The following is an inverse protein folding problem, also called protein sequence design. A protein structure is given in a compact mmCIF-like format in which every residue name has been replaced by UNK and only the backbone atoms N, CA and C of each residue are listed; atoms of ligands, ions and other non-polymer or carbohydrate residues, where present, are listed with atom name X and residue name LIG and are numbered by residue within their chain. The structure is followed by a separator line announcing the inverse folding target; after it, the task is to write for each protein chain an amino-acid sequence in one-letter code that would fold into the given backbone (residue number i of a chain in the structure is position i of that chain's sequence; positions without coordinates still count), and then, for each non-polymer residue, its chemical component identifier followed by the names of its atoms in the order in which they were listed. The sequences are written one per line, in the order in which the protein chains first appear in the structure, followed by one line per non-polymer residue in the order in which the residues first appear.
data_IF_837866373174
#
_entry.id   IF_837866373174
#
_cell.length_a   1.000
_cell.length_b   1.000
_cell.length_c   1.000
_cell.angle_alpha   90.00
_cell.angle_beta   90.00
_cell.angle_gamma   90.00
#
_symmetry.space_group_name_H-M   'P 1'
#
loop_
_entity.id
_entity.type
_entity.pdbx_description
1 polymer ?
#
# COMPACT_ATOMS: atom_id res chain seq x y z
N UNK A 1 -75.68 5.86 5.21
CA UNK A 1 -74.63 6.90 6.31
C UNK A 1 -73.80 5.57 6.38
N UNK A 2 -72.45 5.80 5.33
CA UNK A 2 -71.49 4.92 5.46
C UNK A 2 -70.24 5.48 6.10
N UNK A 3 -70.00 4.98 7.36
CA UNK A 3 -68.77 5.27 8.30
C UNK A 3 -67.39 4.68 7.09
N UNK A 4 -66.51 5.36 6.88
CA UNK A 4 -65.15 5.30 5.90
C UNK A 4 -63.98 5.13 7.41
N UNK A 5 -63.87 4.14 8.00
CA UNK A 5 -62.68 3.90 8.81
C UNK A 5 -61.12 4.22 8.07
N UNK A 6 -60.66 5.11 8.10
CA UNK A 6 -59.22 5.24 7.78
C UNK A 6 -58.14 4.48 8.78
N UNK A 7 -57.59 3.61 8.41
CA UNK A 7 -56.85 2.73 8.91
C UNK A 7 -55.31 4.00 9.34
N UNK A 8 -54.89 4.36 10.20
CA UNK A 8 -53.66 5.19 9.83
C UNK A 8 -52.42 3.80 10.37
N UNK A 9 -51.65 3.22 9.47
CA UNK A 9 -50.27 2.54 9.94
C UNK A 9 -49.56 3.65 10.35
N UNK A 10 -48.96 3.61 11.22
CA UNK A 10 -47.80 4.19 11.84
C UNK A 10 -46.70 3.55 11.36
N UNK A 11 -46.09 4.04 10.35
CA UNK A 11 -44.26 3.02 10.19
C UNK A 11 -43.60 3.97 11.31
N UNK A 12 -42.92 3.29 12.15
CA UNK A 12 -42.18 3.08 12.95
C UNK A 12 -40.83 3.08 12.20
N UNK A 13 -40.06 3.59 11.75
CA UNK A 13 -38.89 3.85 11.43
C UNK A 13 -38.06 3.52 12.57
N UNK A 14 -37.25 2.32 12.81
CA UNK A 14 -36.60 2.07 13.87
C UNK A 14 -35.57 2.88 12.98
N UNK A 15 -34.95 3.49 13.68
CA UNK A 15 -33.60 4.06 13.62
C UNK A 15 -32.61 3.21 14.44
N UNK A 16 -32.03 2.35 14.35
CA UNK A 16 -31.37 1.56 14.71
C UNK A 16 -30.49 2.69 14.82
N UNK A 17 -29.99 3.07 15.77
CA UNK A 17 -28.84 3.64 16.83
C UNK A 17 -27.71 2.53 16.98
N UNK A 18 -26.78 3.10 16.40
CA UNK A 18 -25.63 2.27 16.45
C UNK A 18 -25.02 2.78 17.48
N UNK A 19 -24.47 2.41 18.45
CA UNK A 19 -23.79 2.90 19.37
C UNK A 19 -22.25 3.36 19.58
N UNK A 20 -22.27 4.96 19.66
CA UNK A 20 -21.33 5.73 19.26
C UNK A 20 -20.48 5.62 20.47
N UNK A 21 -19.57 5.81 20.26
CA UNK A 21 -18.00 5.93 21.33
C UNK A 21 -18.33 7.06 21.99
N UNK A 22 -18.45 7.73 23.01
CA UNK A 22 -18.48 8.81 23.85
C UNK A 22 -17.50 9.93 23.05
N UNK A 23 -17.84 10.94 23.09
CA UNK A 23 -16.84 11.97 22.16
C UNK A 23 -15.45 11.97 22.53
N UNK A 24 -15.36 12.18 23.81
CA UNK A 24 -13.90 12.30 24.34
C UNK A 24 -13.29 11.13 24.10
N UNK A 25 -13.70 10.13 24.20
CA UNK A 25 -13.19 8.97 23.94
C UNK A 25 -12.55 8.54 22.68
N UNK A 26 -13.79 8.59 21.78
CA UNK A 26 -13.27 8.49 20.19
C UNK A 26 -11.91 9.39 19.60
N UNK A 27 -11.99 10.74 19.92
CA UNK A 27 -10.93 11.30 20.04
C UNK A 27 -9.69 10.64 20.61
N UNK A 28 -9.63 10.71 22.10
CA UNK A 28 -8.08 9.84 22.64
C UNK A 28 -7.92 8.70 21.59
N UNK A 29 -8.89 7.36 21.42
CA UNK A 29 -8.72 6.54 20.41
C UNK A 29 -8.09 6.94 19.53
N UNK A 30 -8.95 7.90 18.48
CA UNK A 30 -8.27 8.26 17.18
C UNK A 30 -6.65 8.75 17.07
N UNK A 31 -6.29 9.34 17.84
CA UNK A 31 -5.19 10.22 18.68
C UNK A 31 -4.24 8.56 18.84
N UNK A 32 -4.45 7.88 19.69
CA UNK A 32 -3.79 7.06 19.83
C UNK A 32 -3.39 6.18 18.50
N UNK A 33 -4.55 5.93 17.54
CA UNK A 33 -4.33 4.80 16.41
C UNK A 33 -3.13 6.05 15.28
N UNK A 34 -3.24 7.21 15.46
CA UNK A 34 -2.64 7.99 14.51
C UNK A 34 -1.27 8.03 15.31
N UNK A 35 -0.59 7.64 16.16
CA UNK A 35 0.34 8.36 16.57
C UNK A 35 1.35 6.79 15.88
N UNK A 36 0.79 5.48 15.62
CA UNK A 36 1.28 4.53 14.60
C UNK A 36 1.73 5.01 13.44
N UNK A 37 2.96 4.42 13.00
CA UNK A 37 3.20 5.26 11.72
C UNK A 37 2.97 4.87 10.76
N UNK A 38 2.35 3.28 10.43
CA UNK A 38 1.27 2.97 9.44
C UNK A 38 0.22 3.74 9.21
N UNK A 39 -0.41 4.49 10.21
CA UNK A 39 -1.84 5.36 9.77
C UNK A 39 -1.23 7.14 9.83
N UNK A 40 -0.43 7.32 10.16
CA UNK A 40 0.19 9.04 9.90
C UNK A 40 -0.45 9.46 9.65
N UNK A 41 -0.80 11.05 9.54
CA UNK A 41 -1.41 11.60 8.71
C UNK A 41 -2.88 10.94 7.55
N UNK A 42 -3.29 10.07 8.18
CA UNK A 42 -4.61 9.35 7.70
C UNK A 42 -5.90 9.75 8.11
N UNK A 43 -6.78 9.65 7.34
CA UNK A 43 -7.78 9.87 7.82
C UNK A 43 -8.30 8.61 8.68
N UNK A 44 -8.72 8.40 9.72
CA UNK A 44 -9.56 7.41 10.69
C UNK A 44 -10.59 7.90 11.25
N UNK A 45 -11.36 6.36 11.38
CA UNK A 45 -12.71 6.38 11.57
C UNK A 45 -12.69 4.55 12.42
N UNK A 46 -13.20 5.10 13.91
CA UNK A 46 -13.20 4.00 14.87
C UNK A 46 -14.98 3.47 15.12
N UNK A 47 -15.09 2.22 15.05
CA UNK A 47 -15.92 1.97 15.19
C UNK A 47 -16.39 0.57 16.11
N UNK A 48 -17.28 0.88 17.63
CA UNK A 48 -17.27 -0.16 18.09
C UNK A 48 -18.23 -1.14 17.97
N UNK A 49 -17.28 -2.51 17.51
CA UNK A 49 -18.32 -3.92 17.64
C UNK A 49 -19.19 -4.20 18.62
N UNK A 50 -18.92 -4.11 19.90
CA UNK A 50 -19.75 -4.57 20.35
C UNK A 50 -20.50 -3.21 21.35
N UNK A 51 -21.50 -3.17 20.75
CA UNK A 51 -22.29 -1.72 21.75
C UNK A 51 -22.75 -1.98 23.45
N UNK A 52 -22.31 -3.64 23.95
CA UNK A 52 -23.05 -3.56 25.12
C UNK A 52 -21.92 -3.18 25.91
N UNK A 53 -20.20 -3.06 25.61
CA UNK A 53 -19.38 -2.51 26.32
C UNK A 53 -19.60 -1.38 26.59
N UNK A 54 -19.63 -1.42 28.12
CA UNK A 54 -19.97 0.24 28.40
C UNK A 54 -18.11 0.58 29.09
N UNK A 55 -17.92 1.90 28.67
CA UNK A 55 -16.58 2.33 29.38
C UNK A 55 -16.87 3.07 30.88
N UNK A 56 -16.42 3.00 31.64
CA UNK A 56 -16.45 3.52 32.96
C UNK A 56 -15.78 5.01 32.99
N UNK A 57 -16.33 6.00 32.81
CA UNK A 57 -15.61 7.36 33.56
C UNK A 57 -14.52 6.95 34.02
N UNK A 58 -13.43 7.77 33.69
CA UNK A 58 -12.16 8.62 34.42
C UNK A 58 -11.93 9.40 34.79
N UNK A 59 -12.29 9.88 36.03
CA UNK A 59 -12.93 11.04 36.95
C UNK A 59 -11.40 11.31 37.60
N UNK A 60 -11.33 12.83 36.86
CA UNK A 60 -9.68 13.37 37.28
C UNK A 60 -8.70 12.38 37.21
N UNK A 61 -8.37 11.56 36.19
CA UNK A 61 -7.36 10.42 35.61
C UNK A 61 -7.49 10.36 33.91
N UNK A 62 -6.33 10.11 33.26
CA UNK A 62 -6.29 9.40 32.09
C UNK A 62 -6.25 8.28 31.49
N UNK A 63 -7.11 8.35 30.89
CA UNK A 63 -7.40 6.87 30.33
C UNK A 63 -6.19 6.65 29.22
N UNK A 64 -5.41 5.57 29.62
CA UNK A 64 -4.39 4.74 29.28
C UNK A 64 -5.15 4.17 28.29
N UNK A 65 -4.29 3.97 26.44
CA UNK A 65 -5.09 2.83 25.44
C UNK A 65 -3.66 2.05 25.05
N UNK A 66 -3.59 1.12 25.07
CA UNK A 66 -2.51 0.08 24.85
C UNK A 66 -3.33 -0.87 23.48
N UNK A 67 -2.80 -1.17 22.52
CA UNK A 67 -2.85 -2.42 21.71
C UNK A 67 -1.91 -3.57 21.64
N UNK A 68 -2.57 -5.06 21.66
CA UNK A 68 -1.29 -6.07 21.84
C UNK A 68 -0.30 -5.95 20.82
N UNK A 69 0.98 -6.11 21.79
CA UNK A 69 2.02 -5.96 20.89
C UNK A 69 2.37 -7.04 19.64
N UNK A 70 2.54 -5.97 18.53
CA UNK A 70 2.28 -6.22 17.10
C UNK A 70 1.34 -6.83 16.36
N UNK A 71 0.19 -6.14 16.91
CA UNK A 71 -1.51 -6.00 16.27
C UNK A 71 -1.19 -4.66 15.82
N UNK A 72 -1.79 -5.20 14.47
CA UNK A 72 -2.26 -3.94 13.64
C UNK A 72 -3.28 -2.87 14.01
N UNK A 73 -3.20 -1.91 14.21
CA UNK A 73 -4.33 -0.74 14.72
C UNK A 73 -4.71 -0.52 14.06
N UNK A 74 -5.34 -0.89 12.74
CA UNK A 74 -6.31 -0.85 12.34
C UNK A 74 -6.87 -2.55 11.63
N UNK A 75 -8.33 -2.32 11.11
CA UNK A 75 -9.02 -3.80 10.69
C UNK A 75 -9.77 -3.61 11.95
N UNK A 76 -10.04 -4.42 12.54
CA UNK A 76 -10.67 -5.54 13.24
C UNK A 76 -9.82 -5.50 14.66
N UNK A 77 -9.42 -5.00 15.63
CA UNK A 77 -9.00 -5.31 16.75
C UNK A 77 -8.92 -4.77 18.04
N UNK A 78 -8.43 -4.65 18.62
CA UNK A 78 -9.02 -4.97 20.29
C UNK A 78 -8.10 -4.07 21.19
N UNK A 79 -8.60 -2.75 21.28
CA UNK A 79 -7.48 -1.82 22.66
C UNK A 79 -8.22 -1.97 23.76
N UNK A 80 -6.98 -2.29 24.75
CA UNK A 80 -7.19 -2.02 26.55
C UNK A 80 -7.29 -0.68 26.38
N UNK A 81 -8.45 -0.83 27.46
CA UNK A 81 -8.16 1.30 28.06
C UNK A 81 -8.09 0.50 29.54
N UNK A 82 -7.45 1.15 30.43
CA UNK A 82 -7.20 1.71 31.63
C UNK A 82 -7.16 3.48 32.39
N UNK A 83 -7.91 2.81 33.45
CA UNK A 83 -7.97 4.12 34.23
C UNK A 83 -7.38 3.44 35.56
N UNK A 84 -5.82 4.10 35.67
CA UNK A 84 -5.05 3.51 37.04
C UNK A 84 -6.06 4.27 38.11
N UNK A 85 -6.52 5.69 38.15
CA UNK A 85 -6.98 6.19 39.25
C UNK A 85 -8.29 5.24 39.74
N UNK A 86 -9.10 4.92 38.42
CA UNK A 86 -10.28 4.68 39.14
C UNK A 86 -10.22 2.99 39.57
N UNK A 87 -9.43 2.35 38.73
CA UNK A 87 -8.69 0.87 39.19
C UNK A 87 -9.38 -0.41 38.19
N UNK A 88 -10.05 0.50 36.92
CA UNK A 88 -10.94 -0.26 36.18
C UNK A 88 -9.68 -0.58 34.72
N UNK A 89 -9.89 -1.46 34.27
CA UNK A 89 -9.31 -2.07 32.70
C UNK A 89 -10.73 -2.60 32.27
N UNK A 90 -10.98 -2.32 30.76
CA UNK A 90 -11.33 -2.94 29.61
C UNK A 90 -10.91 -2.64 28.41
N UNK A 91 -11.53 -4.02 27.79
CA UNK A 91 -11.07 -4.51 26.37
C UNK A 91 -12.15 -3.96 25.35
N UNK A 92 -12.09 -3.31 24.26
CA UNK A 92 -12.91 -2.38 23.44
C UNK A 92 -12.65 -3.09 21.89
N UNK A 93 -13.39 -4.58 21.50
CA UNK A 93 -13.13 -4.67 20.24
C UNK A 93 -13.82 -3.22 19.23
N UNK A 94 -12.58 -3.20 18.32
CA UNK A 94 -12.86 -2.03 17.13
C UNK A 94 -13.11 -2.67 15.89
N UNK A 95 -13.49 -1.48 15.33
CA UNK A 95 -13.73 -1.81 14.14
C UNK A 95 -12.75 -0.78 13.14
N UNK A 96 -11.47 -0.21 13.17
CA UNK A 96 -10.55 0.60 12.69
C UNK A 96 -10.48 0.86 11.59
N UNK A 97 -11.14 1.51 10.45
CA UNK A 97 -11.60 2.23 9.53
C UNK A 97 -10.38 3.31 8.64
N UNK A 98 -9.59 3.05 7.89
CA UNK A 98 -8.36 3.98 7.76
C UNK A 98 -8.46 4.50 5.70
N UNK A 99 -8.31 6.17 5.83
CA UNK A 99 -8.95 6.10 4.65
C UNK A 99 -7.70 6.97 4.06
N UNK A 100 -7.48 7.06 3.13
CA UNK A 100 -6.06 7.68 2.32
C UNK A 100 -6.62 7.39 0.58
N UNK A 101 -4.74 8.13 0.03
CA UNK A 101 -4.77 7.90 -1.36
C UNK A 101 -4.09 6.70 -2.02
N UNK A 102 -4.89 6.16 -2.80
CA UNK A 102 -3.87 5.05 -3.59
C UNK A 102 -4.07 4.84 -4.75
N UNK A 103 -3.19 3.96 -5.90
CA UNK A 103 -2.72 4.38 -7.01
C UNK A 103 -3.94 3.23 -7.75
N UNK A 104 -4.79 3.57 -8.72
CA UNK A 104 -4.94 2.99 -9.49
C UNK A 104 -4.73 2.84 -10.83
N UNK A 105 -5.28 1.74 -11.62
CA UNK A 105 -5.06 1.72 -13.32
C UNK A 105 -6.47 2.84 -13.90
N UNK A 106 -5.80 3.88 -14.50
CA UNK A 106 -7.05 4.54 -15.54
C UNK A 106 -7.51 4.24 -16.37
N UNK A 107 -7.15 2.82 -17.16
CA UNK A 107 -7.63 2.02 -18.02
C UNK A 107 -7.55 0.81 -17.62
N UNK A 108 -8.01 -0.06 -18.65
CA UNK A 108 -7.42 -1.45 -19.23
C UNK A 108 -5.76 -1.60 -19.39
N UNK A 109 -4.69 -2.47 -18.50
CA UNK A 109 -3.78 -2.56 -19.06
C UNK A 109 -3.69 -3.68 -19.26
N UNK A 110 -3.06 -4.59 -19.97
CA UNK A 110 -2.63 -5.79 -20.68
C UNK A 110 -1.26 -6.36 -19.83
N UNK A 111 -0.91 -7.60 -19.77
CA UNK A 111 0.00 -8.03 -19.07
C UNK A 111 1.48 -7.73 -20.01
N UNK A 112 2.47 -7.25 -19.37
CA UNK A 112 3.71 -7.15 -20.16
C UNK A 112 3.78 -5.57 -20.54
N UNK A 113 3.00 -4.38 -20.05
CA UNK A 113 2.77 -3.21 -20.34
C UNK A 113 3.84 -2.53 -19.26
N UNK A 114 4.26 -1.72 -19.99
CA UNK A 114 5.25 -0.72 -19.11
C UNK A 114 4.27 0.51 -18.83
N UNK A 115 4.04 1.13 -17.32
CA UNK A 115 3.32 2.06 -16.77
C UNK A 115 3.71 3.14 -17.56
N UNK A 116 3.12 4.26 -17.49
CA UNK A 116 3.36 5.28 -18.17
C UNK A 116 2.48 6.55 -16.94
N UNK A 117 2.44 8.12 -16.60
CA UNK A 117 1.70 8.47 -16.27
C UNK A 117 0.66 8.57 -16.29
N UNK A 118 0.03 8.55 -18.04
CA UNK A 118 -1.35 8.56 -17.95
C UNK A 118 -2.11 7.47 -18.08
N UNK A 119 -1.42 6.38 -17.27
CA UNK A 119 -1.98 4.92 -17.09
C UNK A 119 -2.93 4.59 -15.80
N UNK A 120 -2.23 5.54 -14.70
CA UNK A 120 -2.63 5.28 -13.69
C UNK A 120 -2.95 7.19 -13.02
N UNK A 121 -4.10 6.71 -12.13
CA UNK A 121 -4.73 7.61 -11.45
C UNK A 121 -4.52 7.39 -9.88
N UNK A 122 -4.78 8.33 -9.02
CA UNK A 122 -4.50 8.67 -7.05
C UNK A 122 -6.26 8.62 -7.38
N UNK A 123 -7.01 7.98 -6.66
CA UNK A 123 -7.62 7.69 -5.66
C UNK A 123 -8.08 7.62 -4.50
N UNK A 124 -8.80 8.15 -3.40
CA UNK A 124 -8.88 7.96 -2.19
C UNK A 124 -9.96 6.96 -2.10
N UNK A 125 -9.64 6.08 -0.81
CA UNK A 125 -10.81 5.22 -0.39
C UNK A 125 -9.87 4.05 0.85
N UNK A 126 -10.91 3.81 0.83
CA UNK A 126 -10.86 2.96 2.39
C UNK A 126 -9.36 1.83 2.20
N UNK A 127 -8.69 2.03 3.24
CA UNK A 127 -7.15 0.80 2.55
C UNK A 127 -7.58 -0.09 3.48
N UNK A 128 -8.69 -0.29 4.36
CA UNK A 128 -8.41 -2.37 4.69
C UNK A 128 -9.24 -2.76 3.80
N UNK A 129 -9.69 -2.55 2.93
CA UNK A 129 -10.50 -3.12 1.41
C UNK A 129 -9.30 -3.38 0.60
N UNK A 130 -8.10 -3.04 0.56
CA UNK A 130 -7.11 -3.30 -0.30
C UNK A 130 -6.04 -4.08 0.27
N UNK A 131 -4.91 -4.63 -0.99
CA UNK A 131 -3.95 -5.40 -1.09
C UNK A 131 -3.20 -4.41 -0.10
N UNK A 132 -1.97 -5.33 1.07
CA UNK A 132 -1.15 -4.31 1.92
C UNK A 132 -0.39 -4.49 1.27
N UNK A 133 0.03 -4.62 -0.19
CA UNK A 133 1.19 -4.05 -0.85
C UNK A 133 0.36 -2.67 -1.93
N UNK A 134 -0.81 -2.22 -1.52
CA UNK A 134 -0.96 -1.05 -2.82
C UNK A 134 -0.16 -0.18 -2.54
N UNK A 135 -0.33 0.75 -4.06
CA UNK A 135 0.53 1.52 -4.19
C UNK A 135 -0.17 2.77 -3.45
N UNK A 136 0.95 4.00 -2.56
CA UNK A 136 0.27 4.99 -1.90
C UNK A 136 0.68 6.18 -3.18
N UNK A 137 1.81 5.52 -3.99
CA UNK A 137 1.77 7.25 -4.97
C UNK A 137 2.87 6.48 -6.30
N UNK A 138 1.84 7.19 -7.38
CA UNK A 138 2.87 7.18 -8.72
C UNK A 138 4.05 6.64 -8.67
N UNK A 139 5.25 6.97 -8.37
CA UNK A 139 6.60 6.55 -8.07
C UNK A 139 6.88 5.15 -8.04
N UNK A 140 6.06 4.43 -7.10
CA UNK A 140 6.51 3.46 -6.86
C UNK A 140 5.98 2.19 -8.95
N UNK A 141 5.11 3.00 -9.62
CA UNK A 141 4.82 2.53 -10.51
C UNK A 141 5.29 2.33 -11.92
N UNK A 142 6.08 3.82 -11.82
CA UNK A 142 6.81 4.23 -13.48
C UNK A 142 7.69 3.89 -13.92
N UNK A 143 8.10 3.82 -14.89
CA UNK A 143 9.00 2.40 -15.64
C UNK A 143 8.84 1.07 -14.99
N UNK A 144 7.92 0.71 -14.52
CA UNK A 144 8.12 -1.02 -14.22
C UNK A 144 6.78 -1.47 -14.83
N UNK A 145 6.70 -2.89 -15.19
CA UNK A 145 6.27 -3.75 -15.77
C UNK A 145 5.09 -4.18 -15.24
N UNK A 146 4.20 -4.62 -15.94
CA UNK A 146 2.68 -5.39 -15.39
C UNK A 146 3.10 -7.01 -15.10
N UNK A 147 3.23 -7.49 -14.29
CA UNK A 147 3.14 -9.25 -14.32
C UNK A 147 1.58 -9.52 -14.38
N UNK A 148 0.22 -8.84 -14.23
CA UNK A 148 -0.64 -9.58 -14.57
C UNK A 148 -1.56 -8.09 -15.46
N UNK A 149 -2.59 -8.37 -16.12
CA UNK A 149 -3.70 -7.25 -17.01
C UNK A 149 -4.22 -6.84 -15.51
N UNK A 150 -4.69 -5.50 -15.80
CA UNK A 150 -5.28 -5.08 -14.95
C UNK A 150 -6.62 -4.46 -15.59
N UNK A 151 -7.59 -4.24 -14.36
CA UNK A 151 -9.46 -3.19 -15.55
C UNK A 151 -9.00 -2.15 -14.24
N UNK A 152 -9.77 -1.00 -15.32
CA UNK A 152 -9.53 0.27 -15.02
C UNK A 152 -10.62 0.20 -13.66
N UNK A 153 -9.81 1.00 -12.49
CA UNK A 153 -10.01 1.05 -11.51
C UNK A 153 -9.36 -0.03 -10.46
N UNK A 154 -8.78 -0.75 -11.13
CA UNK A 154 -8.40 -1.53 -10.17
C UNK A 154 -7.06 -1.32 -9.19
N UNK A 155 -6.72 -1.38 -8.24
CA UNK A 155 -6.09 -1.21 -7.30
C UNK A 155 -4.31 -1.34 -7.95
N UNK A 156 -3.54 -0.68 -7.72
CA UNK A 156 -2.15 -1.14 -8.64
C UNK A 156 -1.14 -2.12 -6.66
N UNK A 157 -0.84 -2.79 -6.91
CA UNK A 157 -0.12 -3.67 -5.72
C UNK A 157 1.60 -3.57 -6.26
N UNK A 158 2.78 -3.95 -5.40
CA UNK A 158 4.45 -3.92 -5.89
C UNK A 158 4.29 -5.14 -6.28
N UNK A 159 3.75 -6.30 -5.79
CA UNK A 159 3.30 -7.35 -6.56
C UNK A 159 2.83 -7.96 -8.11
N UNK A 160 2.23 -6.71 -8.15
CA UNK A 160 1.51 -6.61 -9.77
C UNK A 160 2.60 -6.04 -10.90
N UNK A 161 4.03 -5.53 -9.96
CA UNK A 161 5.04 -4.73 -11.14
C UNK A 161 5.86 -5.78 -10.91
N UNK A 162 7.06 -5.57 -12.12
CA UNK A 162 8.04 -6.20 -12.12
C UNK A 162 9.35 -4.88 -12.56
N UNK A 163 10.21 -5.17 -12.53
CA UNK A 163 11.26 -3.93 -13.15
C UNK A 163 11.39 -4.09 -14.41
N UNK A 164 11.91 -3.50 -15.35
CA UNK A 164 12.05 -3.32 -16.66
C UNK A 164 13.39 -3.46 -17.04
N UNK A 165 13.54 -4.53 -17.62
CA UNK A 165 15.11 -4.81 -18.18
C UNK A 165 15.34 -3.70 -18.97
N UNK A 166 16.33 -3.10 -18.56
CA UNK A 166 17.18 -1.49 -19.17
C UNK A 166 18.22 -2.67 -20.43
N UNK A 167 18.19 -3.74 -20.55
CA UNK A 167 18.91 -3.88 -21.98
C UNK A 167 18.37 -5.65 -21.98
N UNK A 168 17.67 -5.95 -23.49
CA UNK A 168 17.63 -6.78 -23.72
C UNK A 168 18.25 -7.05 -24.63
N UNK A 169 17.90 -8.86 -25.19
CA UNK A 169 18.89 -9.58 -25.99
C UNK A 169 18.87 -9.02 -27.11
N UNK A 170 19.35 -9.27 -28.07
CA UNK A 170 19.77 -7.90 -29.40
C UNK A 170 20.02 -7.21 -28.79
N UNK A 171 20.01 -6.17 -27.87
CA UNK A 171 20.64 -5.01 -27.51
C UNK A 171 21.79 -4.45 -27.67
N UNK A 172 22.26 -3.35 -28.89
CA UNK A 172 23.77 -3.27 -29.19
C UNK A 172 24.17 -2.08 -27.22
N UNK A 173 25.30 -3.37 -26.80
CA UNK A 173 25.90 -3.02 -25.64
C UNK A 173 27.03 -1.68 -25.85
N UNK A 174 27.45 -1.04 -24.98
CA UNK A 174 28.96 -0.50 -24.80
C UNK A 174 29.37 -1.01 -23.44
N UNK A 175 30.82 -2.24 -23.62
CA UNK A 175 31.20 -2.47 -22.66
C UNK A 175 32.48 -1.78 -22.08
N UNK A 176 32.41 -1.55 -21.21
CA UNK A 176 33.70 -0.59 -20.24
C UNK A 176 34.28 -1.77 -19.01
N UNK A 177 35.54 -1.11 -19.22
CA UNK A 177 36.33 -2.12 -18.48
C UNK A 177 37.24 -0.91 -17.72
N UNK A 178 37.01 -0.93 -16.41
CA UNK A 178 38.01 0.20 -16.00
C UNK A 178 39.16 -0.33 -15.30
N UNK A 179 40.06 -0.06 -15.35
CA UNK A 179 41.28 -0.29 -14.33
C UNK A 179 41.73 1.08 -13.54
N UNK A 180 42.97 0.89 -12.72
CA UNK A 180 43.50 1.73 -11.79
C UNK A 180 43.50 3.20 -12.51
N UNK A 181 43.91 3.37 -13.98
CA UNK A 181 44.49 4.47 -14.82
C UNK A 181 44.19 4.32 -15.94
N UNK A 182 43.27 3.19 -16.44
CA UNK A 182 42.63 3.20 -17.69
C UNK A 182 41.11 2.63 -17.40
N UNK A 183 40.26 3.28 -18.48
CA UNK A 183 39.24 2.80 -18.99
C UNK A 183 39.32 2.15 -20.46
N UNK A 184 39.22 1.24 -21.08
CA UNK A 184 38.87 0.79 -22.24
C UNK A 184 37.01 0.19 -22.74
N UNK A 185 36.57 0.96 -24.01
CA UNK A 185 35.40 0.24 -24.20
C UNK A 185 35.31 -0.49 -25.35
N UNK A 186 34.34 -1.18 -25.70
CA UNK A 186 34.06 -1.67 -26.70
C UNK A 186 32.37 -2.21 -27.02
N UNK A 187 32.06 -2.19 -27.92
CA UNK A 187 30.92 -2.83 -28.47
C UNK A 187 30.22 -4.16 -28.90
N UNK A 188 29.44 -4.09 -28.31
CA UNK A 188 29.05 -5.61 -28.16
C UNK A 188 27.10 -5.83 -28.09
N UNK A 189 27.38 -7.04 -28.64
CA UNK A 189 25.14 -7.52 -28.65
C UNK A 189 25.07 -8.29 -27.53
N UNK A 190 24.18 -7.64 -26.82
CA UNK A 190 23.40 -8.59 -25.29
C UNK A 190 23.12 -10.04 -25.75
N UNK A 191 23.45 -10.84 -24.58
CA UNK A 191 22.80 -12.09 -25.00
C UNK A 191 21.72 -12.73 -24.19
N UNK A 192 21.88 -11.85 -23.12
CA UNK A 192 20.62 -12.06 -21.98
C UNK A 192 20.45 -10.64 -21.89
N UNK A 193 18.84 -10.67 -21.31
CA UNK A 193 18.08 -9.59 -20.57
C UNK A 193 19.04 -8.85 -19.42
N UNK A 194 18.97 -7.52 -18.57
CA UNK A 194 19.03 -7.41 -17.20
C UNK A 194 18.92 -6.31 -17.13
N UNK A 195 18.34 -6.37 -15.76
CA UNK A 195 18.42 -4.61 -15.42
C UNK A 195 19.61 -4.20 -14.50
N UNK A 196 19.52 -3.12 -14.22
CA UNK A 196 20.46 -2.23 -13.47
C UNK A 196 21.00 -2.90 -12.27
N UNK A 197 22.47 -3.89 -12.09
CA UNK A 197 22.89 -4.31 -11.27
C UNK A 197 22.82 -5.94 -11.73
N UNK A 198 22.63 -6.06 -12.73
CA UNK A 198 22.58 -7.63 -13.05
C UNK A 198 23.21 -7.70 -13.48
N UNK A 199 24.12 -8.88 -13.85
CA UNK A 199 25.32 -9.96 -14.99
C UNK A 199 24.82 -10.35 -16.05
N UNK A 200 25.28 -9.67 -17.40
CA UNK A 200 24.87 -9.59 -18.97
C UNK A 200 25.81 -10.80 -19.65
N UNK A 201 25.28 -11.27 -20.25
CA UNK A 201 26.43 -11.53 -21.32
C UNK A 201 26.52 -10.88 -22.64
N UNK A 202 27.64 -10.70 -22.79
CA UNK A 202 27.91 -9.75 -24.26
C UNK A 202 28.74 -10.69 -25.27
N UNK A 203 28.08 -10.53 -26.53
CA UNK A 203 28.84 -11.02 -27.48
C UNK A 203 29.83 -9.64 -28.38
N UNK A 204 30.85 -9.92 -28.40
CA UNK A 204 31.55 -9.20 -29.12
C UNK A 204 31.67 -9.28 -30.96
N UNK A 205 31.98 -8.28 -31.55
CA UNK A 205 32.07 -8.92 -32.79
C UNK A 205 33.33 -9.82 -33.56
N UNK A 206 34.01 -9.94 -32.58
CA UNK A 206 34.95 -11.34 -33.09
C UNK A 206 34.27 -12.49 -32.43
N UNK A 207 33.50 -12.69 -32.00
CA UNK A 207 32.71 -13.70 -31.12
C UNK A 207 32.69 -14.07 -29.68
N UNK A 208 33.48 -13.21 -29.01
CA UNK A 208 33.81 -13.72 -27.34
C UNK A 208 32.74 -12.94 -26.80
N UNK A 209 32.52 -14.00 -26.04
CA UNK A 209 30.74 -13.73 -24.96
C UNK A 209 32.03 -13.44 -23.75
N UNK A 210 31.41 -11.88 -23.15
CA UNK A 210 31.66 -11.29 -21.96
C UNK A 210 31.26 -11.01 -21.08
N UNK A 211 31.06 -11.19 -19.69
CA UNK A 211 30.12 -11.17 -18.67
C UNK A 211 30.56 -9.82 -18.16
N UNK A 212 29.13 -9.13 -17.63
CA UNK A 212 29.61 -8.07 -17.15
C UNK A 212 27.99 -6.99 -16.70
N UNK A 213 28.27 -6.34 -15.47
CA UNK A 213 27.46 -6.02 -14.39
C UNK A 213 26.92 -4.91 -15.52
N UNK A 214 25.26 -4.41 -15.21
CA UNK A 214 24.93 -3.45 -15.79
C UNK A 214 24.91 -2.13 -15.38
N UNK A 215 25.49 -1.25 -15.94
CA UNK A 215 25.82 -0.09 -14.69
C UNK A 215 24.84 0.93 -14.79
N UNK A 216 23.97 1.00 -16.63
CA UNK A 216 23.14 2.00 -16.97
C UNK A 216 22.61 1.32 -18.17
N UNK A 217 21.20 2.14 -18.90
CA UNK A 217 20.91 1.48 -20.29
C UNK A 217 22.04 1.43 -21.19
N UNK A 218 22.01 0.85 -21.61
CA UNK A 218 23.15 0.17 -23.16
C UNK A 218 24.43 0.28 -22.71
N UNK A 219 25.02 0.13 -21.47
CA UNK A 219 26.08 -0.01 -20.47
C UNK A 219 26.58 -0.82 -19.78
N UNK A 220 27.49 -1.84 -19.89
CA UNK A 220 27.90 -3.24 -19.39
C UNK A 220 29.38 -2.38 -18.70
N UNK A 221 29.37 -2.91 -17.25
CA UNK A 221 30.83 -2.88 -17.15
C UNK A 221 31.52 -4.34 -16.85
N UNK A 222 32.42 -4.49 -17.49
CA UNK A 222 33.20 -6.08 -17.55
C UNK A 222 33.82 -5.82 -16.24
N UNK A 223 33.60 -7.48 -15.63
CA UNK A 223 34.28 -8.03 -14.60
C UNK A 223 35.71 -8.87 -15.09
N UNK A 224 36.78 -8.45 -14.81
CA UNK A 224 37.77 -9.37 -14.86
C UNK A 224 38.03 -10.26 -13.75
N UNK A 225 37.95 -11.24 -13.77
CA UNK A 225 38.55 -12.08 -12.70
C UNK A 225 40.28 -12.44 -12.76
#
# INVERSE_FOLDING_TARGET
MRFWAILLTAYFLGTSAQAALAPDLDKEITRFIQKSPSVNGLRVQAEQLDPNIVVPACVGGVIEISAQPGARVWGRTILQLRCARAGWMVNIPLNIRVFGDYVVASRYLPFGQKIEPGDIRIIEGELNLLPDDVLRTPKGAYDRILSRPLQMGSPIGLNDLRESSVIKVGDPVRLVLSGKDFEVSGEGIAQTSGMLGDMVRVRLADGQVLQGKVLRPSVVKVIIE
#
